data_IF_652444625080
#
_entry.id   IF_652444625080
#
_cell.length_a   1.000
_cell.length_b   1.000
_cell.length_c   1.000
_cell.angle_alpha   90.00
_cell.angle_beta   90.00
_cell.angle_gamma   90.00
#
_symmetry.space_group_name_H-M   'P 1'
#
loop_
_entity.id
_entity.type
_entity.pdbx_description
1 polymer ?
#
# COMPACT_ATOMS: atom_id res chain seq x y z
N UNK A 1 -28.34 22.80 28.38
CA UNK A 1 -26.63 22.61 27.92
C UNK A 1 -26.57 21.23 27.77
N UNK A 2 -26.46 20.47 26.73
CA UNK A 2 -26.35 19.04 26.62
C UNK A 2 -26.29 18.70 25.38
N UNK A 3 -24.96 19.13 24.67
CA UNK A 3 -24.35 18.58 23.25
C UNK A 3 -23.40 18.44 22.84
N UNK A 4 -22.03 18.14 23.66
CA UNK A 4 -20.57 18.50 23.47
C UNK A 4 -20.22 16.72 23.96
N UNK A 5 -21.14 15.75 24.46
CA UNK A 5 -20.96 14.52 24.79
C UNK A 5 -20.76 13.18 23.24
N UNK A 6 -21.22 14.18 21.94
CA UNK A 6 -21.37 12.41 21.06
C UNK A 6 -19.97 13.24 20.09
N UNK A 7 -19.66 14.28 20.00
CA UNK A 7 -18.21 14.69 19.11
C UNK A 7 -17.22 13.89 19.77
N UNK A 8 -16.72 13.53 21.05
CA UNK A 8 -15.45 12.93 21.55
C UNK A 8 -15.52 11.26 20.82
N UNK A 9 -16.76 10.98 20.82
CA UNK A 9 -16.82 9.32 20.48
C UNK A 9 -16.45 9.34 18.71
N UNK A 10 -16.53 10.01 17.96
CA UNK A 10 -16.28 10.13 16.67
C UNK A 10 -14.77 9.94 16.30
N UNK A 11 -14.32 10.81 16.88
CA UNK A 11 -12.78 11.30 17.01
C UNK A 11 -11.91 9.99 17.91
N UNK A 12 -12.11 9.13 18.32
CA UNK A 12 -12.01 7.86 19.06
C UNK A 12 -11.96 6.51 18.22
N UNK A 13 -13.21 6.57 17.69
CA UNK A 13 -13.54 5.97 16.41
C UNK A 13 -12.80 6.07 15.10
N UNK A 14 -12.50 6.69 15.00
CA UNK A 14 -11.60 7.47 13.59
C UNK A 14 -10.14 7.39 14.66
N UNK A 15 -9.37 7.50 15.39
CA UNK A 15 -8.15 6.99 15.94
C UNK A 15 -8.58 5.74 16.30
N UNK A 16 -9.38 4.77 16.64
CA UNK A 16 -9.53 3.09 16.47
C UNK A 16 -9.34 2.47 14.86
N UNK A 17 -10.01 3.38 14.34
CA UNK A 17 -10.00 3.12 12.46
C UNK A 17 -8.67 3.17 12.22
N UNK A 18 -7.80 4.36 12.33
CA UNK A 18 -6.60 4.63 11.72
C UNK A 18 -5.20 3.64 12.80
N UNK A 19 -5.79 3.38 13.76
CA UNK A 19 -4.89 1.66 14.88
C UNK A 19 -5.45 0.70 13.73
N UNK A 20 -6.31 0.58 13.33
CA UNK A 20 -6.76 -0.73 12.74
C UNK A 20 -5.94 -0.83 11.40
N UNK A 21 -6.31 0.47 10.63
CA UNK A 21 -5.44 0.25 9.32
C UNK A 21 -4.18 -0.16 9.91
N UNK A 22 -3.39 0.46 10.46
CA UNK A 22 -1.86 0.32 11.42
C UNK A 22 -1.75 -0.93 11.50
N UNK A 23 -2.57 -1.91 12.21
CA UNK A 23 -2.83 -2.95 12.61
C UNK A 23 -2.65 -4.08 11.85
N UNK A 24 -3.34 -3.73 10.61
CA UNK A 24 -3.78 -4.90 9.24
C UNK A 24 -2.85 -4.46 8.36
N UNK A 25 -2.08 -3.38 8.21
CA UNK A 25 -0.94 -3.39 7.29
C UNK A 25 0.58 -3.87 7.99
N UNK A 26 0.51 -3.97 9.33
CA UNK A 26 1.66 -4.55 10.04
C UNK A 26 1.33 -6.22 9.63
N UNK A 27 0.08 -6.72 9.79
CA UNK A 27 0.07 -7.83 9.77
C UNK A 27 0.16 -8.18 8.13
N UNK A 28 -0.01 -7.96 7.28
CA UNK A 28 -0.09 -7.75 5.51
C UNK A 28 1.87 -8.04 5.38
N UNK A 29 3.01 -6.98 6.36
CA UNK A 29 4.06 -6.81 6.19
C UNK A 29 4.82 -8.33 7.09
N UNK A 30 4.07 -8.44 8.17
CA UNK A 30 4.62 -9.80 8.19
C UNK A 30 4.20 -11.37 7.71
N UNK A 31 3.36 -11.39 6.96
CA UNK A 31 3.16 -12.21 5.94
C UNK A 31 3.80 -12.16 5.06
N UNK A 32 4.49 -10.93 4.15
CA UNK A 32 5.47 -10.94 3.16
C UNK A 32 6.69 -10.70 3.58
N UNK A 33 7.44 -10.73 4.79
CA UNK A 33 9.02 -11.18 5.23
C UNK A 33 8.91 -12.30 5.52
N UNK A 34 7.96 -13.32 5.60
CA UNK A 34 7.88 -14.69 5.81
C UNK A 34 8.35 -15.72 4.26
N UNK A 35 8.46 -14.74 3.00
CA UNK A 35 8.61 -14.97 1.78
C UNK A 35 9.68 -14.99 1.23
N UNK A 36 10.80 -14.02 2.11
CA UNK A 36 11.86 -13.65 1.62
C UNK A 36 13.59 -14.73 1.68
N UNK A 37 12.82 -15.87 2.60
CA UNK A 37 13.99 -16.50 2.89
C UNK A 37 14.60 -17.87 2.08
N UNK A 38 14.65 -17.60 0.56
CA UNK A 38 15.07 -18.33 -0.24
C UNK A 38 15.73 -17.51 -1.34
N UNK A 39 16.44 -16.69 -1.19
CA UNK A 39 17.49 -16.06 -2.39
C UNK A 39 18.67 -15.22 -1.32
N UNK A 40 19.48 -16.29 -0.85
CA UNK A 40 20.67 -15.68 -0.75
C UNK A 40 21.81 -15.41 -1.78
N UNK A 41 22.53 -14.62 -1.55
CA UNK A 41 24.08 -14.65 -2.15
C UNK A 41 23.85 -13.13 -3.89
N UNK A 42 23.87 -11.91 -3.34
CA UNK A 42 24.79 -11.38 -3.81
C UNK A 42 25.11 -10.01 -2.76
N UNK A 43 26.36 -9.60 -2.19
CA UNK A 43 27.01 -8.20 -1.95
C UNK A 43 26.52 -7.35 -1.72
N UNK A 44 27.41 -6.26 -0.83
CA UNK A 44 26.77 -5.19 -0.23
C UNK A 44 27.13 -4.11 -1.21
N UNK A 45 26.50 -3.32 -1.18
CA UNK A 45 26.41 -1.42 -1.55
C UNK A 45 25.65 -0.70 -0.75
N UNK A 46 26.81 0.25 0.51
CA UNK A 46 25.91 0.78 1.47
C UNK A 46 26.34 1.97 0.41
N UNK A 47 25.09 2.68 0.15
CA UNK A 47 25.18 4.21 -1.23
C UNK A 47 24.30 4.75 -0.02
N UNK A 48 24.69 6.32 0.36
CA UNK A 48 23.84 7.04 1.20
C UNK A 48 23.25 7.38 0.02
N UNK A 49 21.75 7.23 -0.46
CA UNK A 49 20.87 7.01 -1.53
C UNK A 49 20.11 8.45 -1.70
N UNK A 50 21.08 9.25 -2.30
CA UNK A 50 20.37 10.31 -2.65
C UNK A 50 18.91 10.36 -3.66
N UNK A 51 17.91 10.28 -3.40
CA UNK A 51 16.85 10.35 -4.02
C UNK A 51 16.93 11.27 -5.06
N UNK A 52 16.70 11.00 -6.44
CA UNK A 52 17.10 12.20 -7.68
C UNK A 52 15.38 11.68 -8.80
N UNK A 53 15.14 13.23 -8.42
CA UNK A 53 13.88 12.89 -9.28
C UNK A 53 14.09 12.67 -10.75
N UNK A 54 13.48 12.60 -11.62
CA UNK A 54 13.23 12.67 -13.26
C UNK A 54 14.14 13.73 -13.83
N UNK A 55 14.30 15.27 -13.26
CA UNK A 55 15.59 15.97 -13.72
C UNK A 55 16.60 15.65 -12.90
N UNK A 56 16.84 14.90 -12.36
CA UNK A 56 18.74 15.51 -11.29
C UNK A 56 18.76 15.84 -10.62
N UNK A 57 17.60 16.40 -9.91
CA UNK A 57 17.84 16.91 -8.98
C UNK A 57 17.76 16.05 -7.51
N UNK A 58 18.75 16.50 -6.93
CA UNK A 58 18.57 16.07 -5.34
C UNK A 58 17.28 16.41 -5.02
N UNK A 59 16.31 15.17 -4.28
CA UNK A 59 15.17 15.35 -3.44
C UNK A 59 15.38 15.57 -2.40
N UNK A 60 15.14 17.17 -1.70
CA UNK A 60 15.67 17.29 -0.50
C UNK A 60 14.27 16.80 0.64
N UNK A 61 14.09 16.07 0.97
CA UNK A 61 13.12 16.12 2.16
C UNK A 61 12.62 17.45 2.59
N UNK A 62 11.25 18.31 2.36
CA UNK A 62 10.89 19.23 3.04
C UNK A 62 9.69 18.91 3.52
N UNK A 63 8.98 19.49 5.03
CA UNK A 63 8.15 19.79 4.92
C UNK A 63 7.20 20.27 4.37
N UNK A 64 6.36 19.71 4.12
CA UNK A 64 5.26 20.16 3.26
C UNK A 64 4.69 21.73 3.50
N UNK A 65 4.50 22.65 2.78
CA UNK A 65 4.12 24.16 3.08
C UNK A 65 2.53 23.94 3.59
N UNK A 66 2.41 25.34 4.04
CA UNK A 66 0.63 25.30 4.71
C UNK A 66 -0.05 25.22 3.25
N UNK A 67 0.51 25.39 2.46
CA UNK A 67 -0.46 25.46 1.40
C UNK A 67 -1.06 24.14 0.83
N UNK A 68 0.60 23.51 0.62
CA UNK A 68 -0.05 21.85 0.29
C UNK A 68 -0.81 21.31 1.29
N UNK A 69 -0.75 21.32 2.65
CA UNK A 69 -1.29 21.19 3.57
C UNK A 69 -2.53 20.59 3.44
N UNK A 70 -2.92 22.33 3.11
CA UNK A 70 -4.63 22.49 3.36
C UNK A 70 -5.09 21.75 1.88
N UNK A 71 -4.56 21.58 0.91
CA UNK A 71 -4.96 21.10 -0.81
C UNK A 71 -4.88 19.76 -0.28
N UNK A 72 -4.17 18.83 0.24
CA UNK A 72 -4.40 17.57 0.83
C UNK A 72 -5.49 17.72 1.32
N UNK A 73 -5.73 17.97 2.68
CA UNK A 73 -6.69 18.14 3.47
C UNK A 73 -8.24 18.43 2.82
N UNK A 74 -8.68 19.28 2.10
CA UNK A 74 -9.42 19.74 1.37
C UNK A 74 -10.38 18.92 1.21
N UNK A 75 -11.62 18.42 1.49
CA UNK A 75 -12.53 17.64 1.31
C UNK A 75 -11.98 16.09 2.26
N UNK A 76 -11.12 15.72 2.35
CA UNK A 76 -9.89 14.75 3.50
C UNK A 76 -11.62 13.79 3.63
N UNK A 77 -11.53 14.00 4.99
CA UNK A 77 -12.41 13.81 5.83
C UNK A 77 -13.78 13.36 5.33
N UNK A 78 -14.11 14.39 4.81
CA UNK A 78 -15.92 14.30 4.33
C UNK A 78 -15.97 13.03 3.18
N UNK A 79 -15.07 13.06 2.27
CA UNK A 79 -14.81 12.00 1.19
C UNK A 79 -14.38 11.01 1.82
N UNK A 80 -13.53 10.68 3.18
CA UNK A 80 -13.03 9.35 3.38
C UNK A 80 -14.48 8.63 4.15
N UNK A 81 -15.08 9.60 5.09
CA UNK A 81 -16.45 9.17 5.92
C UNK A 81 -17.09 8.52 5.22
N UNK A 82 -17.78 9.10 3.48
CA UNK A 82 -18.45 8.79 2.61
C UNK A 82 -17.99 7.27 2.04
N UNK A 83 -17.07 7.23 1.70
CA UNK A 83 -16.26 5.97 1.41
C UNK A 83 -16.34 5.12 2.45
N UNK A 84 -16.23 4.65 3.59
CA UNK A 84 -16.00 4.27 4.96
C UNK A 84 -16.58 3.10 4.53
N UNK A 85 -17.76 2.66 3.95
CA UNK A 85 -18.25 1.26 3.93
C UNK A 85 -17.85 0.39 2.90
N UNK A 86 -17.24 1.54 1.87
CA UNK A 86 -16.11 1.01 0.51
C UNK A 86 -15.43 0.41 0.75
N UNK A 87 -14.52 1.08 1.30
CA UNK A 87 -12.93 0.49 2.09
C UNK A 87 -13.17 -0.69 2.79
N UNK A 88 -13.87 -0.59 3.80
CA UNK A 88 -14.09 -2.21 4.65
C UNK A 88 -14.73 -3.22 3.72
N UNK A 89 -15.68 -3.04 2.97
CA UNK A 89 -15.70 -4.04 2.16
C UNK A 89 -14.86 -4.56 1.18
N UNK A 90 -13.69 -3.55 0.71
CA UNK A 90 -12.73 -3.90 -0.35
C UNK A 90 -11.42 -4.55 0.76
N UNK A 91 -11.22 -3.82 2.01
CA UNK A 91 -10.38 -5.00 2.97
C UNK A 91 -10.87 -6.29 3.28
N UNK A 92 -12.26 -6.49 3.52
CA UNK A 92 -12.85 -7.69 3.76
C UNK A 92 -13.05 -8.92 2.32
N UNK A 93 -12.99 -8.37 0.92
CA UNK A 93 -13.20 -8.92 -0.05
C UNK A 93 -11.40 -8.99 -0.26
N UNK A 94 -10.64 -8.50 0.29
CA UNK A 94 -9.01 -8.54 -0.10
C UNK A 94 -8.69 -9.76 0.86
N UNK A 95 -8.86 -9.88 1.89
CA UNK A 95 -8.92 -11.33 2.79
C UNK A 95 -9.61 -12.54 2.38
N UNK A 96 -10.64 -12.24 1.56
CA UNK A 96 -11.17 -13.53 1.37
C UNK A 96 -10.78 -13.98 -0.78
N UNK A 97 -10.08 -13.34 -1.17
CA UNK A 97 -8.86 -13.23 -1.94
C UNK A 97 -7.63 -13.74 -2.06
N UNK A 98 -7.03 -13.03 -0.72
CA UNK A 98 -5.92 -13.73 -0.20
C UNK A 98 -6.18 -15.33 0.37
N UNK A 99 -7.08 -16.12 0.74
CA UNK A 99 -7.87 -17.37 1.06
C UNK A 99 -7.65 -18.03 -0.63
N UNK A 100 -8.64 -17.25 -1.09
CA UNK A 100 -8.97 -18.40 -2.67
C UNK A 100 -7.35 -18.45 -3.04
N UNK A 101 -6.41 -17.20 -3.38
CA UNK A 101 -4.74 -17.64 -3.74
C UNK A 101 -4.22 -18.58 -3.42
N UNK A 102 -4.08 -18.61 -1.99
CA UNK A 102 -3.26 -19.61 -1.05
C UNK A 102 -4.29 -21.21 -1.20
N UNK A 103 -5.15 -21.17 -1.12
CA UNK A 103 -6.07 -22.76 -1.42
C UNK A 103 -5.56 -23.29 -2.68
N UNK A 104 -5.51 -22.18 -3.84
CA UNK A 104 -5.70 -22.56 -5.17
C UNK A 104 -4.41 -23.39 -5.20
N UNK A 105 -3.08 -22.64 -4.75
CA UNK A 105 -1.51 -22.42 -4.50
C UNK A 105 -1.27 -23.86 -3.73
N UNK A 106 -2.20 -24.86 -3.07
CA UNK A 106 -2.11 -25.59 -2.52
C UNK A 106 -2.72 -26.43 -2.88
N UNK A 107 -3.80 -26.28 -3.83
CA UNK A 107 -4.10 -27.76 -4.62
C UNK A 107 -3.53 -27.72 -5.92
N UNK A 108 -3.11 -26.54 -6.31
CA UNK A 108 -2.06 -26.90 -7.26
C UNK A 108 -0.64 -27.44 -7.08
N UNK A 109 -0.23 -27.72 -5.69
CA UNK A 109 0.98 -27.82 -5.45
C UNK A 109 0.74 -29.71 -5.03
N UNK A 110 -0.29 -29.74 -4.86
CA UNK A 110 -0.36 -31.45 -4.21
C UNK A 110 -1.03 -31.97 -5.99
N UNK A 111 -1.65 -31.57 -7.08
CA UNK A 111 -1.78 -31.85 -8.40
C UNK A 111 -0.26 -31.88 -8.97
N UNK A 112 0.57 -31.56 -8.68
CA UNK A 112 1.69 -31.16 -9.63
C UNK A 112 2.79 -32.56 -8.97
N UNK A 113 2.63 -32.68 -7.85
CA UNK A 113 3.47 -33.64 -6.77
C UNK A 113 2.44 -35.23 -7.55
N UNK A 114 1.52 -35.53 -7.47
CA UNK A 114 0.92 -36.60 -8.27
C UNK A 114 0.74 -36.74 -9.41
N UNK A 115 1.30 -35.81 -10.45
CA UNK A 115 1.49 -35.78 -11.89
C UNK A 115 2.81 -36.63 -12.77
N UNK A 116 2.39 -37.45 -13.58
CA UNK A 116 3.46 -38.53 -14.04
C UNK A 116 4.27 -37.17 -15.34
N UNK A 117 5.21 -38.03 -15.42
CA UNK A 117 6.35 -37.06 -16.30
C UNK A 117 5.53 -36.31 -17.34
N UNK A 118 4.68 -37.12 -18.46
CA UNK A 118 3.88 -36.43 -19.15
C UNK A 118 2.67 -35.58 -19.27
N UNK A 119 2.60 -35.79 -17.62
CA UNK A 119 1.01 -34.32 -17.57
C UNK A 119 1.36 -33.64 -16.58
N UNK A 120 2.93 -33.50 -16.12
CA UNK A 120 3.35 -32.31 -14.99
C UNK A 120 3.41 -30.73 -15.89
N UNK A 121 3.70 -30.77 -17.65
CA UNK A 121 4.24 -29.59 -17.94
C UNK A 121 2.38 -29.22 -18.30
N UNK A 122 1.06 -29.89 -18.70
CA UNK A 122 -0.23 -29.29 -18.76
C UNK A 122 -0.38 -28.84 -17.54
N UNK A 123 -0.22 -29.22 -16.21
CA UNK A 123 -1.19 -28.94 -15.43
C UNK A 123 -0.28 -27.49 -14.88
N UNK A 124 1.35 -27.68 -14.73
CA UNK A 124 2.06 -26.26 -14.31
C UNK A 124 1.45 -25.33 -15.40
N UNK A 125 0.93 -25.03 -16.57
CA UNK A 125 0.88 -24.41 -17.45
C UNK A 125 -1.10 -24.00 -16.97
N UNK A 126 -2.18 -25.07 -16.65
CA UNK A 126 -3.29 -24.88 -16.18
C UNK A 126 -2.93 -24.23 -15.02
N UNK A 127 -2.39 -24.55 -13.99
CA UNK A 127 -2.15 -24.14 -12.64
C UNK A 127 -1.96 -22.39 -12.35
N UNK A 128 -0.63 -21.93 -13.19
CA UNK A 128 -0.29 -20.36 -14.01
C UNK A 128 -1.20 -19.89 -13.84
N UNK A 129 -2.00 -20.58 -15.43
CA UNK A 129 -2.94 -19.97 -15.92
C UNK A 129 -4.21 -19.01 -15.13
N UNK A 130 -4.75 -20.10 -14.15
CA UNK A 130 -5.51 -19.68 -12.74
C UNK A 130 -5.08 -19.32 -12.23
N UNK A 131 -3.77 -19.29 -11.46
CA UNK A 131 -3.07 -17.94 -10.68
C UNK A 131 -3.26 -16.83 -10.96
N UNK A 132 -2.88 -16.39 -12.95
CA UNK A 132 -2.91 -14.97 -13.62
C UNK A 132 -4.43 -15.06 -13.89
N UNK A 133 -5.36 -15.22 -13.91
CA UNK A 133 -6.66 -15.32 -13.78
C UNK A 133 -7.39 -14.59 -12.33
N UNK A 134 -6.83 -15.30 -11.24
CA UNK A 134 -7.36 -14.36 -9.46
C UNK A 134 -6.73 -13.62 -9.81
N UNK A 135 -5.28 -13.10 -10.36
CA UNK A 135 -4.41 -12.11 -10.06
C UNK A 135 -5.27 -10.51 -10.84
N UNK A 136 -5.85 -10.98 -12.27
CA UNK A 136 -6.59 -10.09 -13.08
C UNK A 136 -7.77 -9.92 -12.71
N UNK A 137 -8.02 -10.81 -11.74
CA UNK A 137 -9.97 -9.81 -10.86
C UNK A 137 -9.41 -8.90 -9.75
N UNK A 138 -8.61 -9.92 -9.06
CA UNK A 138 -7.87 -8.72 -7.68
C UNK A 138 -7.50 -6.89 -8.36
N UNK A 139 -6.48 -7.09 -9.63
CA UNK A 139 -6.15 -5.95 -10.23
C UNK A 139 -7.30 -5.40 -10.32
N UNK A 140 -8.42 -5.73 -11.14
CA UNK A 140 -9.28 -4.74 -11.69
C UNK A 140 -10.20 -3.91 -10.22
N UNK A 141 -10.58 -4.98 -9.55
CA UNK A 141 -10.95 -4.29 -7.89
C UNK A 141 -10.05 -3.38 -7.71
N UNK A 142 -8.48 -3.30 -7.30
CA UNK A 142 -7.89 -2.87 -7.27
C UNK A 142 -7.82 -1.17 -7.32
N UNK A 143 -8.08 -1.04 -9.14
CA UNK A 143 -7.78 -0.23 -9.71
C UNK A 143 -9.44 0.88 -9.14
N UNK A 144 -10.03 0.06 -9.25
CA UNK A 144 -11.59 1.08 -8.72
C UNK A 144 -11.57 1.51 -7.58
N UNK A 145 -10.92 0.36 -6.28
CA UNK A 145 -10.27 1.15 -4.83
C UNK A 145 -9.76 2.22 -5.22
N UNK A 146 -8.52 2.27 -6.15
CA UNK A 146 -7.85 3.25 -6.12
C UNK A 146 -8.16 4.31 -6.51
N UNK A 147 -8.71 4.50 -8.32
CA UNK A 147 -9.48 5.79 -8.06
C UNK A 147 -10.07 6.59 -7.53
N UNK A 148 -11.16 5.54 -6.32
CA UNK A 148 -11.88 5.88 -5.59
C UNK A 148 -10.93 6.75 -3.70
N UNK A 149 -9.98 6.73 -4.04
CA UNK A 149 -9.16 6.85 -2.53
C UNK A 149 -9.14 8.59 -2.24
N UNK A 150 -9.34 9.12 -1.50
CA UNK A 150 -9.55 10.48 -0.92
C UNK A 150 -7.98 10.78 -0.67
N UNK A 151 -7.56 11.91 -0.74
CA UNK A 151 -6.49 12.65 -0.32
C UNK A 151 -4.96 11.95 -1.01
N UNK A 152 -5.01 11.01 -2.02
CA UNK A 152 -4.08 11.18 -2.98
C UNK A 152 -3.55 12.15 -3.98
N UNK A 153 -2.18 12.02 -4.41
CA UNK A 153 -2.17 13.69 -5.43
C UNK A 153 -2.09 12.68 -6.87
N UNK A 154 -2.50 13.76 -7.61
CA UNK A 154 -3.02 13.52 -9.20
C UNK A 154 -1.79 12.66 -9.55
N UNK A 155 -0.79 13.08 -9.22
CA UNK A 155 0.53 11.98 -9.94
C UNK A 155 0.36 11.16 -9.46
N UNK A 156 0.42 10.67 -8.04
CA UNK A 156 0.38 9.36 -7.41
C UNK A 156 -0.66 8.47 -7.86
N UNK A 157 -1.71 8.94 -8.08
CA UNK A 157 -2.79 8.12 -8.87
C UNK A 157 -3.19 7.93 -10.50
N UNK A 158 -2.31 8.54 -10.68
CA UNK A 158 -2.29 8.04 -12.16
C UNK A 158 -0.89 7.29 -12.16
N UNK A 159 -0.04 7.52 -11.37
CA UNK A 159 0.86 6.30 -11.72
C UNK A 159 1.10 4.88 -11.02
N UNK A 160 0.01 5.01 -10.08
CA UNK A 160 -0.65 3.61 -9.44
C UNK A 160 -1.43 2.96 -10.45
N UNK A 161 -2.38 3.64 -11.31
CA UNK A 161 -3.53 3.13 -12.03
C UNK A 161 -2.62 3.11 -13.35
N UNK A 162 -1.48 3.81 -13.98
CA UNK A 162 -1.10 3.13 -14.90
C UNK A 162 -0.44 2.09 -14.78
N UNK A 163 0.61 2.16 -13.46
CA UNK A 163 0.65 0.42 -13.38
C UNK A 163 0.30 -0.73 -13.36
N UNK A 164 -1.36 -0.57 -12.47
CA UNK A 164 -2.13 -1.63 -12.41
C UNK A 164 -2.50 -2.07 -14.01
N UNK A 165 -2.58 -0.85 -14.63
CA UNK A 165 -2.89 -1.14 -16.37
C UNK A 165 -1.76 -1.96 -16.82
N UNK A 166 -0.91 -1.41 -16.99
CA UNK A 166 0.37 -2.32 -17.56
C UNK A 166 0.58 -3.60 -17.30
N UNK A 167 0.37 -3.95 -15.80
CA UNK A 167 0.28 -4.84 -15.11
C UNK A 167 -0.82 -6.27 -15.85
N UNK A 168 -1.85 -5.53 -15.78
CA UNK A 168 -3.31 -5.94 -16.29
C UNK A 168 -3.01 -6.70 -18.05
N UNK A 169 -2.11 -5.77 -18.51
CA UNK A 169 -2.31 -6.13 -19.95
C UNK A 169 -0.95 -7.49 -19.91
N UNK A 170 0.44 -7.27 -19.71
CA UNK A 170 1.40 -8.32 -19.42
C UNK A 170 0.53 -9.56 -19.04
N UNK A 171 -0.12 -9.42 -17.63
CA UNK A 171 -0.61 -10.59 -17.26
C UNK A 171 -1.22 -11.42 -17.74
N UNK A 172 -2.13 -10.36 -19.06
CA UNK A 172 -3.49 -10.84 -19.97
C UNK A 172 -2.71 -12.10 -21.23
N UNK A 173 -1.56 -10.94 -21.96
CA UNK A 173 -0.33 -11.51 -22.77
C UNK A 173 -0.10 -12.80 -22.58
N UNK A 174 0.44 -12.96 -21.35
CA UNK A 174 0.79 -14.09 -20.38
C UNK A 174 -0.27 -15.04 -20.76
N UNK A 175 -1.42 -15.21 -20.16
CA UNK A 175 -2.47 -16.16 -20.35
C UNK A 175 -2.97 -16.44 -21.66
N UNK A 176 -2.96 -15.42 -23.20
CA UNK A 176 -2.92 -15.70 -24.22
C UNK A 176 -2.05 -16.49 -24.90
N UNK A 177 -0.72 -16.45 -24.40
CA UNK A 177 0.74 -16.75 -24.76
C UNK A 177 0.45 -18.23 -24.07
N UNK A 178 -0.41 -19.15 -23.18
CA UNK A 178 -0.41 -19.98 -22.67
C UNK A 178 -1.60 -20.94 -23.38
N UNK A 179 -2.50 -19.98 -23.37
CA UNK A 179 -3.92 -20.52 -24.38
C UNK A 179 -3.10 -20.60 -25.87
N UNK A 180 -2.41 -20.06 -26.47
CA UNK A 180 -1.86 -20.14 -28.02
C UNK A 180 -0.88 -21.50 -27.81
N UNK A 181 -0.28 -21.70 -26.89
CA UNK A 181 0.93 -22.94 -26.71
C UNK A 181 1.68 -22.00 -27.26
N UNK A 182 2.06 -20.76 -27.16
CA UNK A 182 3.57 -20.42 -26.91
C UNK A 182 4.39 -20.98 -26.65
N UNK A 183 4.54 -21.41 -25.11
CA UNK A 183 5.36 -21.94 -23.77
C UNK A 183 4.99 -23.22 -24.47
N UNK A 184 6.31 -23.77 -24.80
CA UNK A 184 6.27 -25.18 -25.23
C UNK A 184 7.24 -26.24 -24.08
N UNK A 185 8.06 -25.33 -23.54
CA UNK A 185 8.91 -26.07 -22.39
C UNK A 185 8.71 -25.10 -20.79
N UNK A 186 9.31 -25.75 -19.63
CA UNK A 186 9.13 -25.30 -18.86
C UNK A 186 9.77 -24.32 -18.18
N UNK A 187 11.19 -24.10 -18.92
CA UNK A 187 12.51 -22.94 -19.25
C UNK A 187 11.77 -21.60 -19.99
N UNK A 188 10.78 -22.12 -20.71
CA UNK A 188 10.35 -20.44 -21.72
C UNK A 188 9.50 -19.69 -20.64
N UNK A 189 8.43 -20.77 -19.75
CA UNK A 189 7.89 -20.15 -18.77
C UNK A 189 8.50 -19.58 -18.25
N UNK A 190 9.29 -20.36 -16.97
CA UNK A 190 9.92 -19.33 -16.26
C UNK A 190 10.93 -18.23 -16.14
N UNK A 191 11.43 -17.95 -17.54
CA UNK A 191 12.16 -16.78 -18.31
C UNK A 191 10.95 -15.77 -18.03
N UNK A 192 9.79 -15.86 -18.73
CA UNK A 192 8.69 -15.28 -18.80
C UNK A 192 8.20 -15.28 -17.83
N UNK A 193 7.51 -15.93 -16.68
CA UNK A 193 7.76 -15.05 -15.16
C UNK A 193 8.55 -14.54 -14.58
N UNK A 194 10.02 -14.46 -14.83
CA UNK A 194 11.13 -13.58 -14.20
C UNK A 194 10.71 -12.18 -14.78
N UNK A 195 10.33 -12.12 -16.31
CA UNK A 195 10.04 -11.17 -16.55
C UNK A 195 8.99 -10.04 -16.70
N UNK A 196 8.12 -10.90 -16.59
CA UNK A 196 7.02 -10.55 -15.46
C UNK A 196 7.08 -9.63 -14.03
N UNK A 197 7.79 -10.48 -13.51
CA UNK A 197 8.19 -9.84 -12.41
C UNK A 197 8.90 -8.99 -12.27
N UNK A 198 10.19 -8.30 -13.32
CA UNK A 198 10.97 -7.72 -13.32
C UNK A 198 10.53 -6.43 -13.65
N UNK A 199 9.42 -6.45 -14.87
CA UNK A 199 9.29 -5.32 -15.71
C UNK A 199 7.64 -4.76 -15.25
N UNK A 200 7.17 -6.19 -14.66
CA UNK A 200 5.54 -5.05 -14.33
C UNK A 200 4.80 -5.06 -12.52
N UNK A 201 5.65 -6.60 -11.95
CA UNK A 201 5.34 -6.55 -11.03
C UNK A 201 6.17 -6.01 -9.87
N UNK A 202 7.36 -5.71 -10.28
CA UNK A 202 8.19 -4.71 -9.02
C UNK A 202 7.59 -3.39 -9.11
N UNK A 203 7.33 -2.53 -10.30
CA UNK A 203 7.11 -1.20 -10.83
C UNK A 203 5.74 -1.15 -9.97
N UNK A 204 4.67 -2.39 -10.56
CA UNK A 204 3.71 -2.10 -9.54
C UNK A 204 3.36 -1.62 -7.96
N UNK A 205 4.57 -3.06 -7.65
CA UNK A 205 4.46 -3.23 -6.14
C UNK A 205 5.26 -1.22 -5.67
N UNK A 206 6.17 -1.09 -6.46
CA UNK A 206 6.40 0.63 -6.25
C UNK A 206 5.52 1.74 -5.64
N UNK A 207 5.00 1.63 -6.79
CA UNK A 207 4.06 2.66 -7.46
C UNK A 207 2.56 2.71 -6.25
N UNK A 208 2.34 1.15 -5.54
CA UNK A 208 1.34 0.64 -4.64
C UNK A 208 1.79 1.53 -2.85
N UNK A 209 3.21 1.38 -2.97
CA UNK A 209 4.09 1.74 -1.72
C UNK A 209 4.33 3.53 -2.11
N UNK A 210 4.50 3.82 -3.21
CA UNK A 210 4.62 5.06 -3.15
C UNK A 210 3.02 6.15 -2.77
N UNK A 211 2.15 5.13 -3.36
CA UNK A 211 0.73 5.63 -2.80
C UNK A 211 0.15 5.54 -1.58
N UNK A 212 0.81 4.34 -1.06
CA UNK A 212 0.45 4.44 0.53
C UNK A 212 0.95 5.51 1.30
N UNK A 213 2.18 5.59 1.08
CA UNK A 213 3.19 6.84 1.51
C UNK A 213 2.80 8.01 1.43
N UNK A 214 1.87 8.49 0.07
CA UNK A 214 0.93 9.60 -0.33
C UNK A 214 -0.62 9.74 0.75
N UNK A 215 -0.59 8.68 0.91
CA UNK A 215 -1.82 8.30 1.60
C UNK A 215 -1.72 9.36 3.06
N UNK A 216 -0.42 8.43 3.37
CA UNK A 216 0.09 8.72 4.99
C UNK A 216 0.13 10.31 5.02
N UNK A 217 0.86 10.77 3.94
CA UNK A 217 1.48 12.13 4.25
C UNK A 217 0.10 13.02 3.95
N UNK A 218 -1.19 13.03 3.43
CA UNK A 218 -2.07 13.33 3.77
C UNK A 218 -3.14 13.31 5.17
N UNK A 219 -2.95 11.99 5.85
CA UNK A 219 -3.68 11.78 7.87
C UNK A 219 -2.16 12.88 8.04
N UNK A 220 -0.92 12.76 7.70
CA UNK A 220 0.24 13.73 8.75
C UNK A 220 -0.29 15.08 8.32
N UNK A 221 -0.44 15.48 7.52
CA UNK A 221 -0.80 16.67 6.98
C UNK A 221 -2.34 17.43 8.09
N UNK A 222 -3.30 16.58 7.80
CA UNK A 222 -4.71 16.49 8.56
C UNK A 222 -4.73 16.38 10.05
N UNK A 223 -3.71 15.93 11.11
CA UNK A 223 -3.10 15.81 12.11
C UNK A 223 -2.38 17.43 12.38
N UNK A 224 -1.28 17.53 11.70
CA UNK A 224 -0.63 18.91 11.26
C UNK A 224 -1.72 20.13 11.62
N UNK A 225 -2.65 20.15 11.19
CA UNK A 225 -4.20 21.39 11.12
C UNK A 225 -4.68 21.06 12.42
N UNK A 226 -4.59 19.59 12.90
CA UNK A 226 -5.86 19.88 14.14
C UNK A 226 -4.76 20.16 14.68
N UNK A 227 -3.14 20.00 15.30
CA UNK A 227 -2.41 20.56 16.11
C UNK A 227 -2.04 22.02 16.34
N UNK A 228 -2.29 22.66 15.23
CA UNK A 228 -2.43 24.21 14.74
C UNK A 228 -3.67 24.73 15.60
N UNK A 229 -4.80 24.10 15.34
CA UNK A 229 -5.88 24.47 15.72
C UNK A 229 -6.06 24.75 17.16
N UNK A 230 -5.26 23.54 18.04
CA UNK A 230 -5.06 23.33 19.20
C UNK A 230 -4.24 24.35 19.98
N UNK A 231 -2.67 24.34 19.02
CA UNK A 231 -2.09 25.15 19.37
C UNK A 231 -2.60 26.84 19.85
N UNK A 232 -3.57 27.12 18.97
CA UNK A 232 -4.23 28.40 18.85
C UNK A 232 -5.26 28.65 20.15
N UNK A 233 -5.58 28.11 21.14
CA UNK A 233 -6.29 27.82 22.54
C UNK A 233 -5.75 27.71 23.48
N UNK A 234 -6.31 28.34 24.40
CA UNK A 234 -5.33 28.52 25.86
C UNK A 234 -5.39 26.96 26.57
N UNK A 235 -4.07 26.78 26.26
CA UNK A 235 -3.84 25.67 26.69
C UNK A 235 -3.22 25.74 28.39
N UNK A 236 -3.33 24.11 29.00
CA UNK A 236 -2.40 24.17 30.20
C UNK A 236 -0.65 23.60 29.82
N UNK A 237 -0.08 24.15 30.76
CA UNK A 237 1.29 23.68 30.55
C UNK A 237 1.80 22.21 30.38
N UNK A 238 1.14 21.24 30.75
CA UNK A 238 0.99 19.68 30.65
C UNK A 238 0.41 19.63 29.18
N UNK A 239 -0.78 20.26 28.62
CA UNK A 239 -1.37 20.30 27.65
C UNK A 239 0.02 20.43 26.80
N UNK A 240 0.18 21.75 26.71
CA UNK A 240 1.07 22.41 25.73
C UNK A 240 2.67 21.74 25.30
N UNK A 241 3.08 20.71 26.59
CA UNK A 241 4.18 19.62 26.12
C UNK A 241 3.59 18.69 25.50
N UNK A 242 2.69 17.88 25.43
CA UNK A 242 1.94 17.23 24.67
C UNK A 242 1.73 17.39 23.27
N UNK A 243 1.12 18.70 23.10
CA UNK A 243 1.24 19.14 21.67
C UNK A 243 2.34 19.42 20.99
N UNK A 244 3.17 19.57 21.63
CA UNK A 244 4.77 19.90 20.62
C UNK A 244 5.36 18.66 20.72
N UNK A 245 5.57 17.99 21.59
CA UNK A 245 5.99 16.06 21.06
C UNK A 245 5.01 15.82 20.08
N UNK A 246 3.66 16.16 20.16
CA UNK A 246 3.06 15.38 18.98
C UNK A 246 3.22 15.78 17.85
N UNK A 247 3.13 17.12 17.23
CA UNK A 247 3.88 18.23 16.34
C UNK A 247 4.90 17.83 15.87
N UNK A 248 6.29 17.59 17.01
CA UNK A 248 7.81 17.19 16.45
C UNK A 248 7.49 15.88 15.90
N UNK A 249 6.99 14.72 16.71
CA UNK A 249 6.91 13.21 16.04
C UNK A 249 6.34 13.66 14.78
N UNK A 250 5.06 13.90 14.15
CA UNK A 250 4.26 14.27 13.37
C UNK A 250 5.51 14.84 11.86
N UNK A 251 5.58 15.84 12.10
CA UNK A 251 7.20 16.28 11.50
C UNK A 251 7.87 15.21 10.63
N UNK A 252 8.54 14.74 12.03
CA UNK A 252 9.50 13.91 11.69
C UNK A 252 8.99 12.54 10.71
N UNK A 253 7.94 12.14 10.99
CA UNK A 253 7.18 11.18 10.40
C UNK A 253 7.00 11.83 8.87
N UNK A 254 6.57 13.03 8.18
CA UNK A 254 6.42 13.80 7.38
C UNK A 254 7.09 13.50 6.39
N UNK A 255 8.39 13.77 7.08
CA UNK A 255 10.06 13.58 6.54
C UNK A 255 10.19 12.12 6.29
N UNK A 256 10.19 11.35 7.31
CA UNK A 256 10.33 9.93 7.20
C UNK A 256 9.51 9.42 5.60
N UNK A 257 8.47 9.83 5.45
CA UNK A 257 7.50 9.31 4.38
C UNK A 257 8.29 9.57 3.44
N UNK A 258 8.61 10.86 3.16
CA UNK A 258 9.20 11.37 1.73
C UNK A 258 10.30 11.02 1.42
N UNK A 259 10.91 10.39 2.86
CA UNK A 259 12.81 9.52 2.46
C UNK A 259 12.21 8.13 2.48
N UNK A 260 10.98 7.30 2.15
CA UNK A 260 10.33 6.02 1.76
C UNK A 260 10.87 5.55 3.52
N UNK A 261 11.11 5.71 4.97
CA UNK A 261 11.23 4.60 5.81
C UNK A 261 10.64 5.13 6.90
N UNK A 262 8.78 5.40 6.40
CA UNK A 262 7.95 5.74 7.99
C UNK A 262 7.16 4.83 8.69
N UNK A 263 6.93 3.73 8.16
CA UNK A 263 5.48 3.02 8.57
C UNK A 263 5.24 2.44 10.00
N UNK A 264 6.73 2.17 10.91
CA UNK A 264 6.89 2.27 12.48
C UNK A 264 6.54 3.38 12.93
N UNK A 265 7.10 4.24 12.71
CA UNK A 265 6.83 5.67 13.03
C UNK A 265 5.72 6.37 13.13
N UNK A 266 4.86 6.28 12.60
CA UNK A 266 3.60 7.18 12.62
C UNK A 266 2.71 6.34 13.78
N UNK A 267 3.16 5.19 13.60
CA UNK A 267 2.13 4.68 14.82
C UNK A 267 2.40 4.89 16.07
N UNK A 268 3.29 4.93 16.70
CA UNK A 268 3.74 5.94 17.96
C UNK A 268 3.14 6.94 18.26
N UNK A 269 3.59 8.13 17.08
CA UNK A 269 2.81 9.60 17.54
C UNK A 269 1.19 9.37 17.40
N UNK A 270 0.56 8.40 16.90
CA UNK A 270 -1.19 8.23 16.81
C UNK A 270 -1.45 7.89 17.97
N UNK A 271 -0.47 6.88 18.32
CA UNK A 271 -0.37 6.72 20.26
C UNK A 271 -0.56 7.39 21.44
N UNK A 272 0.99 8.32 21.04
CA UNK A 272 0.90 9.91 21.87
C UNK A 272 0.02 11.11 21.95
N UNK A 273 -0.73 10.93 20.74
CA UNK A 273 -1.79 11.92 20.20
C UNK A 273 -3.51 11.48 21.29
N UNK A 274 -3.05 10.18 21.64
CA UNK A 274 -4.46 9.65 22.44
C UNK A 274 -4.15 9.62 24.16
N UNK A 275 -3.25 9.36 24.36
CA UNK A 275 -2.61 9.23 25.63
C UNK A 275 -2.90 10.80 26.50
#
# INVERSE_FOLDING_TARGET
>A
MKKQKHTINIELYEAMFVASLLLTITLATLSSMNRTHSAEVMDAKSGSGAVVDQSGALVVPHLLTEDERNERIFGFILRRRSKQKEFFAYKNEDSERWIKRKQHGDSCLMELRMANRDTKLPILFRCYRAQLTLNLESLRKEKAFVLNMPGISEDKLNQATSSIDNLTEAITTMIDGIDSVVYTTKESLEESKVLLAENYRTPYWKAQEELRADYLLTWAAYFMDKIEKIENTDLSPEDEELVTNARECIEDVMLKIQLEDAQGRFKECVEIMRN
#
